data_IF_896735149170
#
_entry.id   IF_896735149170
#
_cell.length_a   1.000
_cell.length_b   1.000
_cell.length_c   1.000
_cell.angle_alpha   90.00
_cell.angle_beta   90.00
_cell.angle_gamma   90.00
#
_symmetry.space_group_name_H-M   'P 1'
#
loop_
_entity.id
_entity.type
_entity.pdbx_description
1 polymer ?
#
# COMPACT_ATOMS: atom_id res chain seq x y z
N UNK A 1 -5.92 -6.84 -16.28
CA UNK A 1 -5.40 -6.71 -15.19
C UNK A 1 -4.29 -5.36 -15.60
N UNK A 2 -4.31 -4.38 -14.95
CA UNK A 2 -3.54 -3.35 -15.32
C UNK A 2 -1.96 -3.81 -15.32
N UNK A 3 -1.01 -3.49 -16.12
CA UNK A 3 0.44 -4.01 -16.30
C UNK A 3 0.64 -3.25 -14.78
N UNK A 4 1.37 -4.33 -13.90
CA UNK A 4 2.53 -3.40 -12.69
C UNK A 4 3.11 -2.50 -13.09
N UNK A 5 3.01 -1.29 -13.52
CA UNK A 5 4.13 -0.61 -13.95
C UNK A 5 5.27 -0.38 -12.57
N UNK A 6 4.90 -0.28 -11.41
CA UNK A 6 5.63 -0.27 -10.19
C UNK A 6 6.62 -1.09 -10.04
N UNK A 7 6.38 -2.41 -11.04
CA UNK A 7 7.32 -3.92 -10.91
C UNK A 7 7.95 -4.07 -9.31
N UNK A 8 7.05 -3.66 -8.69
CA UNK A 8 7.43 -4.05 -7.41
C UNK A 8 6.48 -5.36 -6.73
N UNK A 9 6.70 -6.27 -6.29
CA UNK A 9 5.84 -7.71 -6.41
C UNK A 9 4.71 -7.69 -4.92
N UNK A 10 5.43 -6.66 -3.86
CA UNK A 10 4.76 -6.70 -2.93
C UNK A 10 3.41 -5.51 -3.09
N UNK A 11 3.71 -4.89 -4.25
CA UNK A 11 2.29 -3.83 -4.50
C UNK A 11 2.01 -4.55 -5.59
N UNK A 12 0.30 -4.27 -6.03
CA UNK A 12 -0.67 -4.30 -6.79
C UNK A 12 -1.52 -2.95 -6.91
N UNK A 13 -1.07 -2.40 -8.72
CA UNK A 13 -1.60 -1.44 -8.76
C UNK A 13 -3.01 -1.54 -9.06
N UNK A 14 -3.99 -0.92 -8.43
CA UNK A 14 -5.60 -1.07 -8.60
C UNK A 14 -5.89 -0.19 -9.85
N UNK A 15 -5.24 1.17 -9.92
CA UNK A 15 -5.71 2.11 -10.96
C UNK A 15 -4.71 2.96 -11.24
N UNK A 16 -4.48 3.52 -12.43
CA UNK A 16 -3.30 4.49 -12.63
C UNK A 16 -4.53 5.97 -13.50
N UNK A 17 -4.53 6.85 -13.02
CA UNK A 17 -5.11 8.31 -13.50
C UNK A 17 -3.62 9.00 -13.95
N UNK A 18 -4.22 9.82 -14.98
CA UNK A 18 -3.56 10.43 -15.82
C UNK A 18 -4.23 12.26 -15.99
N UNK A 19 -3.79 13.29 -15.49
CA UNK A 19 -4.01 14.28 -16.02
C UNK A 19 -2.69 14.72 -16.72
N UNK A 20 -2.84 16.69 -17.01
CA UNK A 20 -2.02 16.99 -18.01
C UNK A 20 -0.87 17.02 -17.29
N UNK A 21 -0.90 17.42 -15.68
CA UNK A 21 0.55 17.86 -15.14
C UNK A 21 0.99 16.52 -13.98
N UNK A 22 -0.15 15.46 -13.85
CA UNK A 22 0.14 14.26 -12.86
C UNK A 22 -0.19 13.04 -13.25
N UNK A 23 0.75 12.16 -12.91
CA UNK A 23 0.50 10.93 -12.54
C UNK A 23 -0.21 10.44 -11.17
N UNK A 24 -1.56 9.61 -11.34
CA UNK A 24 -1.59 9.22 -10.35
C UNK A 24 -1.91 7.73 -10.29
N UNK A 25 -0.72 7.35 -9.36
CA UNK A 25 -0.80 5.81 -9.01
C UNK A 25 -0.94 4.82 -7.79
N UNK A 26 -2.72 4.08 -7.61
CA UNK A 26 -2.75 3.61 -6.90
C UNK A 26 -2.85 2.34 -7.10
N UNK A 27 -2.50 2.00 -5.25
CA UNK A 27 -1.93 0.57 -4.78
C UNK A 27 -2.16 -0.16 -3.73
N UNK A 28 -2.14 -1.45 -3.56
CA UNK A 28 -2.77 -2.02 -2.50
C UNK A 28 -1.50 -2.86 -2.37
N UNK A 29 -1.25 -3.45 -0.71
CA UNK A 29 -0.42 -4.19 -0.30
C UNK A 29 -0.44 -5.59 -0.75
N UNK A 30 -0.01 -6.78 -1.38
CA UNK A 30 -0.50 -8.04 -1.58
C UNK A 30 -0.17 -8.90 -0.80
N UNK A 31 1.16 -9.08 -0.14
CA UNK A 31 1.38 -9.98 0.86
C UNK A 31 0.18 -9.93 2.18
N UNK A 32 -0.14 -10.72 2.58
CA UNK A 32 -1.28 -11.44 3.70
C UNK A 32 -0.18 -11.17 4.86
N UNK A 33 -0.80 -9.81 6.11
CA UNK A 33 -0.26 -10.11 6.94
C UNK A 33 -0.64 -11.47 8.19
N UNK A 34 -0.28 -12.41 8.20
CA UNK A 34 0.19 -13.84 8.68
C UNK A 34 0.38 -13.75 10.67
N UNK A 35 1.09 -13.01 10.45
CA UNK A 35 1.57 -12.41 12.27
C UNK A 35 1.76 -11.22 12.53
N UNK A 36 1.78 -11.06 14.01
CA UNK A 36 2.50 -9.69 14.87
C UNK A 36 3.72 -9.78 14.39
N UNK A 37 4.36 -8.29 14.20
CA UNK A 37 5.66 -8.34 13.90
C UNK A 37 5.97 -7.97 15.47
N UNK A 38 4.83 -7.55 16.64
CA UNK A 38 6.22 -7.76 17.74
C UNK A 38 6.11 -9.18 18.56
N UNK A 39 5.16 -9.92 18.12
CA UNK A 39 4.95 -11.01 19.39
C UNK A 39 4.65 -12.62 18.07
N UNK A 40 4.57 -12.35 17.04
CA UNK A 40 4.55 -13.36 16.31
C UNK A 40 3.40 -14.44 16.15
N UNK A 41 2.18 -13.66 17.07
CA UNK A 41 1.05 -14.43 17.37
C UNK A 41 0.18 -14.06 16.05
N UNK A 42 -0.99 -15.18 15.54
CA UNK A 42 -1.77 -14.92 14.40
C UNK A 42 -2.87 -14.33 14.95
N UNK A 43 -3.06 -14.23 16.08
CA UNK A 43 -4.51 -13.03 16.92
C UNK A 43 -5.04 -11.84 16.48
N UNK A 44 -4.77 -11.76 15.32
CA UNK A 44 -4.88 -10.41 14.14
C UNK A 44 -6.28 -9.73 13.93
N UNK A 45 -6.78 -9.02 14.07
CA UNK A 45 -7.82 -7.82 14.05
C UNK A 45 -7.46 -7.31 13.10
N UNK A 46 -8.54 -6.36 11.69
CA UNK A 46 -8.38 -5.24 11.31
C UNK A 46 -8.48 -4.04 12.04
N UNK A 47 -7.70 -3.18 12.32
CA UNK A 47 -7.69 -2.00 12.99
C UNK A 47 -7.92 -0.68 11.75
N UNK A 48 -8.32 -0.77 10.61
CA UNK A 48 -8.83 0.22 9.60
C UNK A 48 -7.54 0.18 8.92
N UNK A 49 -7.76 1.25 7.78
CA UNK A 49 -6.88 1.59 6.51
C UNK A 49 -5.95 2.58 6.63
N UNK A 50 -4.94 2.90 6.16
CA UNK A 50 -4.35 4.25 5.98
C UNK A 50 -3.41 4.38 4.52
N UNK A 51 -3.69 5.23 3.64
CA UNK A 51 -3.52 5.86 2.78
C UNK A 51 -2.14 6.08 2.86
N UNK A 52 -1.30 5.96 2.55
CA UNK A 52 0.19 6.25 1.67
C UNK A 52 0.05 7.10 0.75
N UNK A 53 0.88 8.43 1.08
CA UNK A 53 0.93 9.02 -0.68
C UNK A 53 2.94 9.24 -0.36
N UNK A 54 3.17 8.79 -1.44
CA UNK A 54 4.48 9.26 -1.89
C UNK A 54 4.75 9.75 -2.96
N UNK A 55 5.95 10.44 -3.80
CA UNK A 55 6.05 11.09 -4.70
C UNK A 55 6.76 10.44 -5.21
N UNK A 56 7.18 10.56 -6.55
CA UNK A 56 7.88 9.72 -6.61
C UNK A 56 8.88 10.29 -7.98
N UNK A 57 9.42 9.56 -8.49
CA UNK A 57 10.49 10.51 -9.90
C UNK A 57 9.20 10.99 -11.24
N UNK A 58 9.42 12.01 -11.25
CA UNK A 58 8.71 11.89 -12.63
C UNK A 58 8.86 11.25 -13.91
N UNK A 59 7.60 11.27 -14.52
CA UNK A 59 7.38 10.62 -15.98
C UNK A 59 7.36 11.09 -16.94
N UNK A 60 7.53 11.32 -18.21
CA UNK A 60 7.03 11.77 -19.29
C UNK A 60 6.61 13.27 -19.07
N UNK A 61 7.71 14.10 -18.49
CA UNK A 61 7.39 15.29 -17.98
C UNK A 61 6.11 15.54 -16.64
N UNK A 62 5.69 14.58 -16.39
CA UNK A 62 4.68 14.86 -15.64
C UNK A 62 5.13 14.36 -13.97
N UNK A 63 4.55 14.77 -12.96
CA UNK A 63 5.03 14.94 -11.64
C UNK A 63 4.47 12.98 -11.65
N UNK A 64 4.98 12.35 -10.42
CA UNK A 64 4.23 11.12 -10.23
C UNK A 64 4.09 11.05 -8.51
N UNK A 65 2.65 10.78 -8.34
CA UNK A 65 1.74 10.48 -7.07
C UNK A 65 1.51 9.04 -6.92
N UNK A 66 2.28 8.72 -5.81
CA UNK A 66 1.77 6.73 -5.74
C UNK A 66 1.20 7.17 -4.37
N UNK A 67 -0.60 6.12 -4.59
CA UNK A 67 -1.39 6.00 -3.18
C UNK A 67 -1.51 4.75 -2.90
N UNK A 68 -0.94 4.50 -2.25
CA UNK A 68 -0.74 3.14 -1.27
C UNK A 68 -2.04 2.63 -0.14
N UNK A 69 -3.01 1.74 -0.68
CA UNK A 69 -3.89 1.44 0.47
C UNK A 69 -3.20 0.58 1.44
N UNK A 70 -3.17 0.98 2.74
CA UNK A 70 -2.07 0.21 3.82
C UNK A 70 -3.27 -0.25 5.07
N UNK A 71 -3.34 -2.00 5.24
CA UNK A 71 -4.32 -2.44 6.19
C UNK A 71 -3.29 -2.13 7.53
N UNK A 72 -3.84 -2.06 8.69
CA UNK A 72 -3.53 -1.68 9.77
C UNK A 72 -4.04 -2.79 11.00
N UNK A 73 -3.53 -3.27 11.60
CA UNK A 73 -4.00 -4.44 12.05
C UNK A 73 -3.87 -4.56 13.91
N UNK A 74 -4.34 -4.76 14.54
CA UNK A 74 -4.39 -5.04 16.31
C UNK A 74 -3.77 -6.07 16.46
N UNK A 75 -3.19 -6.70 17.31
CA UNK A 75 -2.69 -7.84 18.28
C UNK A 75 -3.55 -8.14 19.16
N UNK A 76 -4.34 -9.13 19.41
CA UNK A 76 -5.22 -9.53 20.54
C UNK A 76 -4.16 -10.00 21.27
N UNK A 77 -3.45 -10.43 21.31
CA UNK A 77 -2.63 -11.03 22.48
C UNK A 77 -1.67 -10.11 23.13
N UNK A 78 -1.21 -9.27 21.95
CA UNK A 78 0.35 -8.45 22.57
C UNK A 78 -0.12 -6.60 22.56
N UNK A 79 -1.60 -6.56 21.96
CA UNK A 79 -2.32 -4.92 21.81
C UNK A 79 -2.08 -4.08 21.08
N UNK A 80 -0.89 -4.16 20.60
CA UNK A 80 0.03 -3.38 19.82
C UNK A 80 -0.36 -3.26 18.14
N UNK A 81 -0.74 -2.44 17.65
CA UNK A 81 -0.64 -1.87 16.68
C UNK A 81 0.13 -1.61 15.27
N UNK A 82 -0.16 -2.43 14.57
CA UNK A 82 1.23 -2.38 13.34
C UNK A 82 0.30 -1.53 11.60
#
# INVERSE_FOLDING_TARGET
MPANILNIPAYRVTRVEEDEHDYHVYAEVVPPITACIHCQSGELVGFGRRERHVKDLPMHARRVGLYIDTRRFQCRNCGKTF
#
